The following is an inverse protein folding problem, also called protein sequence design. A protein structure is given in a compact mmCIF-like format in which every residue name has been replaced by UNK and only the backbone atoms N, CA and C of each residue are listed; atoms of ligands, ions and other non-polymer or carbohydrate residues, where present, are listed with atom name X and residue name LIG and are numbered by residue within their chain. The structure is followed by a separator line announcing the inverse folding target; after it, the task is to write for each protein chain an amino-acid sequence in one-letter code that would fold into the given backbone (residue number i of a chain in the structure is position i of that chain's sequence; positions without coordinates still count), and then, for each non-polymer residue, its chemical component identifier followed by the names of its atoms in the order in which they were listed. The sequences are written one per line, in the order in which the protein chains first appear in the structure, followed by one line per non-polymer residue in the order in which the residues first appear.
data_IF_845298404060
#
_entry.id   IF_845298404060
#
_cell.length_a   1.000
_cell.length_b   1.000
_cell.length_c   1.000
_cell.angle_alpha   90.00
_cell.angle_beta   90.00
_cell.angle_gamma   90.00
#
_symmetry.space_group_name_H-M   'P 1'
#
loop_
_entity.id
_entity.type
_entity.pdbx_description
1 polymer ?
#
# COMPACT_ATOMS: atom_id res chain seq x y z
N UNK A 1 -21.58 12.46 -10.82
CA UNK A 1 -20.83 12.50 -9.41
C UNK A 1 -19.49 12.35 -9.70
N UNK A 2 -18.18 13.33 -10.42
CA UNK A 2 -16.92 12.44 -10.52
C UNK A 2 -15.99 13.26 -9.66
N UNK A 3 -16.31 14.28 -8.95
CA UNK A 3 -15.44 15.12 -8.25
C UNK A 3 -14.65 14.38 -6.74
N UNK A 4 -15.49 13.75 -6.07
CA UNK A 4 -14.98 13.15 -5.32
C UNK A 4 -13.97 11.83 -5.11
N UNK A 5 -14.31 10.81 -6.66
CA UNK A 5 -12.98 10.13 -6.95
C UNK A 5 -11.76 10.42 -6.96
N UNK A 6 -11.25 11.45 -8.19
CA UNK A 6 -10.35 11.98 -8.27
C UNK A 6 -9.39 12.54 -7.59
N UNK A 7 -10.39 13.35 -6.16
CA UNK A 7 -9.98 14.11 -5.10
C UNK A 7 -9.47 12.55 -4.15
N UNK A 8 -9.92 11.34 -4.01
CA UNK A 8 -9.47 10.60 -3.21
C UNK A 8 -8.40 9.89 -3.37
N UNK A 9 -7.96 9.88 -5.32
CA UNK A 9 -6.94 9.12 -5.85
C UNK A 9 -5.73 9.97 -5.87
N UNK A 10 -5.51 11.27 -6.32
CA UNK A 10 -4.59 12.21 -5.51
C UNK A 10 -4.31 12.42 -4.32
N UNK A 11 -5.35 12.44 -3.10
CA UNK A 11 -4.88 12.51 -1.94
C UNK A 11 -4.08 11.27 -1.33
N UNK A 12 -4.79 9.77 -1.97
CA UNK A 12 -3.62 8.59 -1.79
C UNK A 12 -2.22 8.50 -2.39
N UNK A 13 -2.14 8.62 -3.57
CA UNK A 13 -1.01 9.21 -4.53
C UNK A 13 -0.12 9.58 -3.84
N UNK A 14 -0.41 10.82 -3.41
CA UNK A 14 0.44 12.01 -2.98
C UNK A 14 0.87 11.57 -1.16
N UNK A 15 -0.42 11.22 -0.62
CA UNK A 15 0.44 10.15 0.89
C UNK A 15 1.16 9.34 0.37
N UNK A 16 0.71 8.73 0.06
CA UNK A 16 1.67 7.29 -0.63
C UNK A 16 2.84 7.90 -0.92
N UNK A 17 3.76 8.96 -1.90
CA UNK A 17 4.21 9.80 -2.34
C UNK A 17 5.37 10.06 -1.02
N UNK A 18 4.59 11.02 -0.52
CA UNK A 18 5.50 11.80 0.92
C UNK A 18 6.00 10.47 2.06
N UNK A 19 5.08 9.69 2.22
CA UNK A 19 5.36 7.96 3.04
C UNK A 19 7.05 7.75 3.12
N UNK A 20 6.76 7.42 1.66
CA UNK A 20 8.00 7.09 1.47
C UNK A 20 9.22 7.49 1.38
N UNK A 21 9.34 9.19 0.65
CA UNK A 21 10.26 10.04 0.68
C UNK A 21 10.77 10.30 2.39
N UNK A 22 9.81 10.40 3.43
CA UNK A 22 9.83 10.51 4.94
C UNK A 22 10.92 8.86 5.50
N UNK A 23 10.17 7.91 4.79
CA UNK A 23 11.17 6.89 5.24
C UNK A 23 12.67 7.09 4.93
N UNK A 24 12.95 7.34 3.69
CA UNK A 24 13.83 7.18 3.18
C UNK A 24 15.15 8.62 3.80
N UNK A 25 14.35 9.15 4.51
CA UNK A 25 14.79 10.65 5.12
C UNK A 25 14.75 10.04 6.64
N UNK A 26 14.66 8.90 6.94
CA UNK A 26 14.29 8.24 8.81
C UNK A 26 13.50 9.16 9.47
N UNK A 27 12.56 9.51 8.56
CA UNK A 27 11.06 10.51 9.77
C UNK A 27 10.07 9.50 9.71
N UNK A 28 10.50 8.37 10.75
CA UNK A 28 9.01 7.28 10.73
C UNK A 28 7.89 7.83 11.29
N UNK A 29 7.72 8.58 12.17
CA UNK A 29 6.64 9.13 13.04
C UNK A 29 5.45 9.33 11.91
N UNK A 30 6.15 10.42 11.37
CA UNK A 30 5.55 11.76 10.18
C UNK A 30 5.17 10.33 9.17
N UNK A 31 6.09 9.77 8.53
CA UNK A 31 5.96 9.01 7.36
C UNK A 31 4.43 7.79 7.82
N UNK A 32 4.31 7.29 9.52
CA UNK A 32 3.23 6.87 9.51
C UNK A 32 2.36 7.64 8.84
N UNK A 33 1.90 8.39 9.65
CA UNK A 33 0.73 10.06 9.23
C UNK A 33 0.29 9.88 7.89
N UNK A 34 1.13 10.20 7.04
CA UNK A 34 1.17 9.96 5.57
C UNK A 34 0.41 8.88 4.94
N UNK A 35 0.90 7.38 5.94
CA UNK A 35 0.83 6.43 5.00
C UNK A 35 -0.18 5.56 5.63
N UNK A 36 -0.90 6.39 6.99
CA UNK A 36 -2.33 5.67 7.34
C UNK A 36 -3.24 6.61 6.53
N UNK A 37 -2.69 7.72 5.99
CA UNK A 37 -4.11 8.63 5.04
C UNK A 37 -4.23 7.65 3.81
N UNK A 38 -3.05 7.50 3.27
CA UNK A 38 -2.89 6.85 1.93
C UNK A 38 -3.87 5.43 2.26
N UNK A 39 -3.31 4.57 3.20
CA UNK A 39 -4.03 3.28 3.33
C UNK A 39 -5.42 3.71 3.69
N UNK A 40 -5.94 4.92 3.90
CA UNK A 40 -7.50 4.86 4.43
C UNK A 40 -8.00 5.28 3.49
N UNK A 41 -7.57 6.44 2.08
CA UNK A 41 -7.89 7.02 0.87
C UNK A 41 -7.84 5.53 -0.31
N UNK A 42 -7.11 4.90 0.09
CA UNK A 42 -7.06 3.42 -0.68
C UNK A 42 -7.94 2.43 -0.41
N UNK A 43 -8.64 2.41 0.65
CA UNK A 43 -9.42 1.99 1.41
C UNK A 43 -10.87 2.07 0.76
N UNK A 44 -11.02 3.46 0.65
CA UNK A 44 -12.09 4.46 0.39
C UNK A 44 -12.79 4.52 -0.97
N UNK A 45 -10.83 4.43 -2.13
CA UNK A 45 -11.53 4.41 -3.10
C UNK A 45 -12.20 2.66 -3.68
N UNK A 46 -10.98 1.85 -3.13
CA UNK A 46 -12.12 0.56 -3.45
C UNK A 46 -13.59 0.44 -3.07
N UNK A 47 -14.25 1.10 -2.21
CA UNK A 47 -15.55 1.53 -1.41
C UNK A 47 -16.07 2.15 -2.62
N UNK A 48 -15.77 3.47 -3.24
CA UNK A 48 -16.96 3.94 -4.06
C UNK A 48 -16.33 4.00 -5.33
N UNK A 49 -15.60 3.13 -6.04
CA UNK A 49 -14.90 3.57 -7.71
C UNK A 49 -14.76 1.93 -8.02
N UNK A 50 -14.78 2.29 -9.08
CA UNK A 50 -14.36 1.11 -10.12
C UNK A 50 -12.87 0.76 -10.19
N UNK A 51 -12.85 -0.51 -9.58
CA UNK A 51 -10.99 -1.16 -9.35
C UNK A 51 -10.52 -1.30 -10.20
N UNK A 52 -9.25 -0.77 -10.52
CA UNK A 52 -8.21 -1.12 -11.48
C UNK A 52 -7.41 -2.15 -11.35
N UNK A 53 -6.30 -2.67 -12.31
CA UNK A 53 -5.56 -3.27 -11.88
C UNK A 53 -4.01 -2.23 -10.85
N UNK A 54 -4.37 -1.12 -11.60
CA UNK A 54 -3.53 -0.58 -11.14
C UNK A 54 -3.84 0.59 -9.41
N UNK A 55 -5.11 0.33 -9.30
CA UNK A 55 -5.34 0.51 -7.96
C UNK A 55 -4.94 -0.78 -7.00
N UNK A 56 -5.01 -1.96 -7.49
CA UNK A 56 -4.71 -2.93 -6.43
C UNK A 56 -2.90 -3.21 -6.59
N UNK A 57 -2.27 -2.85 -7.31
CA UNK A 57 -1.12 -2.50 -7.18
C UNK A 57 -0.75 -1.33 -6.18
N UNK A 58 -1.30 -0.38 -6.37
CA UNK A 58 -1.13 1.12 -5.40
C UNK A 58 -1.51 0.45 -3.75
N UNK A 59 -2.59 -0.45 -3.85
CA UNK A 59 -2.98 -0.57 -2.20
C UNK A 59 -2.29 -1.72 -1.70
N UNK A 60 -1.57 -2.67 -2.75
CA UNK A 60 -0.79 -3.37 -2.46
C UNK A 60 0.63 -2.66 -1.85
N UNK A 61 1.37 -1.72 -2.56
CA UNK A 61 2.39 -0.33 -2.11
C UNK A 61 2.03 0.26 -1.06
N UNK A 62 1.27 0.76 -0.98
CA UNK A 62 0.47 1.55 0.12
C UNK A 62 0.74 0.70 1.49
N UNK A 63 0.10 -0.69 1.76
CA UNK A 63 0.27 -1.61 2.88
C UNK A 63 1.54 -1.81 2.61
N UNK A 64 2.34 -2.43 2.11
CA UNK A 64 4.08 -2.95 2.49
C UNK A 64 4.37 -2.12 2.60
N UNK A 65 4.61 -0.53 2.58
CA UNK A 65 5.35 0.75 2.84
C UNK A 65 4.47 1.02 3.92
N UNK A 66 3.31 1.23 4.11
CA UNK A 66 2.72 1.21 5.98
C UNK A 66 3.04 0.04 6.76
N UNK A 67 3.23 -1.10 6.35
CA UNK A 67 3.70 -2.47 7.05
C UNK A 67 5.17 -2.72 7.39
N UNK A 68 6.04 -1.94 6.39
CA UNK A 68 7.50 -1.66 6.69
C UNK A 68 7.49 -0.21 7.90
N UNK A 69 6.91 0.39 7.88
CA UNK A 69 6.96 1.66 8.50
C UNK A 69 6.53 1.24 10.16
N UNK A 70 5.15 0.48 10.45
CA UNK A 70 5.17 -0.17 11.71
C UNK A 70 5.76 -1.07 12.17
N UNK A 71 6.08 -1.82 11.38
CA UNK A 71 7.46 -2.60 12.30
C UNK A 71 8.63 -1.89 12.48
N UNK A 72 8.97 -1.18 12.06
CA UNK A 72 10.35 -0.29 12.66
C UNK A 72 9.59 0.45 13.68
N UNK A 73 8.42 0.92 13.60
CA UNK A 73 8.37 2.07 14.64
C UNK A 73 7.78 0.94 16.05
N UNK A 74 8.10 -0.21 15.94
CA UNK A 74 7.95 -1.15 17.46
C UNK A 74 6.23 -1.66 17.18
N UNK A 75 5.44 -1.39 16.25
CA UNK A 75 4.06 -2.21 15.97
C UNK A 75 3.68 -3.35 14.90
N UNK A 76 4.35 -4.38 15.47
CA UNK A 76 4.01 -5.65 14.69
C UNK A 76 2.67 -6.14 14.27
N UNK A 77 2.39 -5.98 15.75
CA UNK A 77 0.74 -6.25 15.68
C UNK A 77 0.06 -5.66 14.52
N UNK A 78 0.00 -4.29 14.57
CA UNK A 78 -0.65 -3.29 13.51
C UNK A 78 -0.23 -3.41 12.17
N UNK A 79 1.02 -3.49 11.71
CA UNK A 79 1.52 -4.03 10.58
C UNK A 79 0.77 -5.68 9.94
N UNK A 80 0.43 -6.45 11.12
CA UNK A 80 -0.37 -8.01 10.22
C UNK A 80 -1.67 -7.40 10.53
N UNK A 81 -2.42 -6.52 11.13
CA UNK A 81 -3.57 -6.02 10.83
C UNK A 81 -4.01 -4.88 9.68
N UNK A 82 -3.08 -4.74 9.57
CA UNK A 82 -3.36 -3.80 7.83
C UNK A 82 -2.84 -4.94 7.02
N UNK A 83 -2.37 -5.77 7.20
CA UNK A 83 -2.22 -6.74 5.88
C UNK A 83 -2.88 -7.64 5.97
N UNK A 84 -3.52 -7.77 6.68
CA UNK A 84 -5.58 -8.49 6.55
C UNK A 84 -6.68 -7.46 6.83
N UNK A 85 -6.82 -6.38 6.97
CA UNK A 85 -7.71 -5.55 6.27
C UNK A 85 -7.36 -5.38 4.93
N UNK A 86 -6.02 -5.21 4.00
CA UNK A 86 -5.94 -5.27 2.91
C UNK A 86 -6.39 -6.69 1.99
N UNK A 87 -5.97 -7.39 2.36
CA UNK A 87 -6.32 -8.91 1.71
C UNK A 87 -8.18 -9.10 2.17
N UNK A 88 -8.78 -8.76 3.16
CA UNK A 88 -10.02 -8.35 3.42
C UNK A 88 -11.03 -7.54 2.41
N UNK A 89 -10.09 -6.68 1.72
CA UNK A 89 -10.58 -5.30 0.58
C UNK A 89 -10.29 -6.04 -1.08
N UNK A 90 -8.98 -6.71 -1.00
CA UNK A 90 -8.68 -7.93 -2.29
C UNK A 90 -9.32 -9.06 -2.56
N UNK A 91 -10.06 -9.70 -1.59
CA UNK A 91 -10.87 -10.32 -1.95
C UNK A 91 -12.32 -10.09 -2.19
N UNK A 92 -12.69 -9.08 -2.27
CA UNK A 92 -13.94 -8.86 -2.50
C UNK A 92 -13.91 -8.41 -3.90
N UNK A 93 -12.64 -8.20 -4.91
CA UNK A 93 -12.29 -7.45 -6.03
C UNK A 93 -11.81 -8.69 -6.41
N UNK A 94 -11.51 -10.07 -5.97
CA UNK A 94 -11.07 -11.47 -6.70
C UNK A 94 -12.49 -12.27 -7.09
N UNK A 95 -14.02 -11.51 -7.32
CA UNK A 95 -14.64 -12.32 -7.57
C UNK A 95 -14.89 -11.02 -9.42
N UNK A 96 -13.90 -10.78 -9.62
CA UNK A 96 -14.29 -9.92 -11.01
C UNK A 96 -13.42 -11.09 -11.52
N UNK A 97 -13.96 -11.21 -12.54
CA UNK A 97 -12.83 -12.14 -13.70
C UNK A 97 -11.50 -11.57 -14.37
N UNK A 98 -11.36 -10.60 -14.55
CA UNK A 98 -10.23 -9.31 -14.74
C UNK A 98 -9.35 -9.29 -13.73
N UNK A 99 -9.79 -9.22 -12.62
CA UNK A 99 -9.14 -8.65 -11.50
C UNK A 99 -8.65 -9.70 -10.54
N UNK A 100 -9.35 -10.75 -10.25
CA UNK A 100 -9.01 -11.71 -9.67
C UNK A 100 -6.90 -12.65 -9.66
N UNK A 101 -6.62 -12.76 -10.67
CA UNK A 101 -4.85 -12.56 -11.11
C UNK A 101 -4.23 -11.80 -10.01
N UNK A 102 -4.33 -10.75 -10.09
CA UNK A 102 -3.98 -9.26 -9.95
C UNK A 102 -4.22 -9.64 -8.28
N UNK A 103 -5.30 -9.79 -7.83
CA UNK A 103 -5.60 -9.41 -6.49
C UNK A 103 -4.98 -10.20 -5.67
N UNK A 104 -4.79 -11.64 -6.41
CA UNK A 104 -4.08 -12.87 -5.79
C UNK A 104 -2.87 -13.07 -5.68
N UNK A 105 -2.02 -11.99 -6.38
CA UNK A 105 -0.55 -11.74 -6.40
C UNK A 105 -0.65 -10.79 -5.69
N UNK A 106 -0.93 -9.86 -5.43
CA UNK A 106 -0.98 -8.78 -4.08
C UNK A 106 -1.42 -9.29 -2.77
N UNK A 107 -2.45 -10.38 -2.56
CA UNK A 107 -2.40 -10.61 -1.23
C UNK A 107 -1.26 -11.68 -0.89
N UNK A 108 -0.60 -12.38 -2.17
CA UNK A 108 0.61 -13.49 -1.73
C UNK A 108 2.06 -12.57 -1.46
N UNK A 109 1.79 -11.35 -2.46
CA UNK A 109 2.83 -10.70 -2.25
C UNK A 109 2.75 -9.85 -0.52
N UNK A 110 1.47 -9.83 0.00
CA UNK A 110 1.74 -9.02 1.19
C UNK A 110 1.97 -9.84 2.55
N UNK A 111 1.78 -11.53 2.29
CA UNK A 111 1.81 -12.32 3.24
C UNK A 111 3.58 -12.70 3.17
N UNK A 112 4.15 -12.57 1.72
CA UNK A 112 5.54 -12.52 2.12
C UNK A 112 6.22 -11.57 2.81
N UNK A 113 5.97 -10.69 3.09
CA UNK A 113 6.75 -9.27 3.91
C UNK A 113 7.45 -9.60 5.06
N UNK A 114 7.17 -10.71 5.58
CA UNK A 114 7.81 -11.18 7.08
C UNK A 114 9.54 -11.36 6.33
N UNK A 115 9.16 -11.48 5.27
CA UNK A 115 10.87 -12.47 4.80
C UNK A 115 12.03 -11.49 4.02
N UNK A 116 11.31 -9.95 4.60
CA UNK A 116 12.41 -9.26 4.47
C UNK A 116 13.32 -8.74 5.55
N UNK A 117 14.45 -8.89 5.45
CA UNK A 117 15.37 -9.21 6.51
C UNK A 117 15.45 -8.34 7.06
N UNK A 118 15.25 -8.04 8.40
CA UNK A 118 15.26 -7.08 9.32
C UNK A 118 17.09 -6.25 9.70
N UNK A 119 18.01 -6.71 8.96
CA UNK A 119 19.11 -6.48 9.12
C UNK A 119 19.68 -5.55 7.69
N UNK A 120 19.17 -5.08 6.31
CA UNK A 120 19.48 -5.25 5.63
C UNK A 120 19.16 -3.20 5.46
N UNK A 121 19.71 -2.14 5.07
CA UNK A 121 19.31 -0.46 5.05
C UNK A 121 17.68 -0.68 4.64
N UNK A 122 16.88 0.50 5.59
CA UNK A 122 15.57 1.07 5.50
C UNK A 122 15.13 0.89 3.91
N UNK A 123 16.28 1.83 2.99
CA UNK A 123 15.71 2.09 1.77
C UNK A 123 15.80 0.75 0.90
N UNK A 124 16.53 -0.41 1.53
CA UNK A 124 16.75 -1.56 0.60
C UNK A 124 15.69 -2.54 0.82
N UNK A 125 15.14 -2.30 2.25
CA UNK A 125 13.67 -2.81 2.41
C UNK A 125 12.80 -2.45 2.33
N UNK A 126 12.64 -0.79 1.57
CA UNK A 126 11.81 -0.24 1.15
C UNK A 126 11.30 -0.16 -0.02
N UNK A 127 12.80 -0.50 -1.17
CA UNK A 127 13.06 -1.23 -2.40
C UNK A 127 12.01 -2.73 -2.61
N UNK A 128 12.52 -3.47 -1.45
CA UNK A 128 12.25 -5.22 -1.34
C UNK A 128 10.74 -5.01 -1.04
N UNK A 129 10.15 -4.24 -0.45
CA UNK A 129 8.65 -4.94 -0.07
C UNK A 129 7.80 -4.33 -0.84
N UNK A 130 8.28 -3.33 -2.07
CA UNK A 130 7.26 -2.73 -2.76
C UNK A 130 6.82 -3.58 -4.32
N UNK A 131 5.72 -3.57 -3.65
CA UNK A 131 4.76 -4.45 -4.95
C UNK A 131 4.69 -4.03 -6.73
N UNK A 132 4.71 -3.15 -6.59
CA UNK A 132 5.10 -2.27 -7.87
C UNK A 132 6.72 -1.73 -8.10
N UNK A 133 7.32 -2.11 -9.35
CA UNK A 133 9.09 -2.08 -9.31
C UNK A 133 8.98 -0.50 -9.73
N UNK A 134 7.97 0.64 -9.98
CA UNK A 134 8.59 1.83 -10.51
C UNK A 134 7.17 2.69 -10.56
N UNK A 135 7.13 3.34 -9.30
CA UNK A 135 6.28 4.61 -9.48
C UNK A 135 6.01 4.96 -10.63
N UNK A 136 6.39 5.32 -11.88
CA UNK A 136 6.46 6.19 -12.68
C UNK A 136 5.18 5.54 -13.28
N UNK A 137 4.93 4.14 -13.20
CA UNK A 137 3.84 3.71 -14.46
C UNK A 137 2.89 3.91 -13.97
N UNK A 138 2.40 3.93 -13.06
CA UNK A 138 1.24 4.28 -12.11
C UNK A 138 0.16 5.93 -12.67
N UNK A 139 1.24 6.63 -13.16
CA UNK A 139 0.53 8.01 -12.88
C UNK A 139 -0.34 7.98 -14.59
N UNK A 140 -0.90 7.36 -15.47
CA UNK A 140 -1.40 7.20 -16.68
C UNK A 140 -2.37 7.12 -16.71
#
# INVERSE_FOLDING_TARGET
MCGCGFFNAKVWLGCLGSGIELIEQCELDKAESELVKAFVAGKLFFREHEVTVDAIGVLADTTSVLYLCLKRTGDPKLAIEVVNSTAHTLSRVMHSVGLRQEAMQACNHLLMLDDVPAEVPTTAQLAMCRYTENRSVIAH
#
